data_IF_292888444762
#
_entry.id   IF_292888444762
#
_cell.length_a   1.000
_cell.length_b   1.000
_cell.length_c   1.000
_cell.angle_alpha   90.00
_cell.angle_beta   90.00
_cell.angle_gamma   90.00
#
_symmetry.space_group_name_H-M   'P 1'
#
loop_
_entity.id
_entity.type
_entity.pdbx_description
1 polymer ?
#
# COMPACT_ATOMS: atom_id res chain seq x y z
N UNK A 1 -20.04 21.03 22.23
CA UNK A 1 -19.02 21.12 20.76
C UNK A 1 -19.89 20.99 19.74
N UNK A 2 -20.79 20.07 19.59
CA UNK A 2 -21.34 19.49 18.19
C UNK A 2 -22.70 20.59 18.22
N UNK A 3 -22.94 21.56 19.04
CA UNK A 3 -24.26 22.32 18.55
C UNK A 3 -23.63 23.18 18.04
N UNK A 4 -22.13 23.76 18.53
CA UNK A 4 -21.59 24.94 17.98
C UNK A 4 -21.01 24.99 16.89
N UNK A 5 -20.22 23.41 16.43
CA UNK A 5 -19.77 23.25 14.95
C UNK A 5 -21.50 23.53 14.10
N UNK A 6 -21.97 23.04 14.93
CA UNK A 6 -23.95 22.95 13.85
C UNK A 6 -24.01 24.65 13.70
N UNK A 7 -24.15 25.17 14.42
CA UNK A 7 -24.10 26.86 14.17
C UNK A 7 -23.21 27.25 13.70
N UNK A 8 -21.91 27.05 13.42
CA UNK A 8 -20.79 27.49 12.80
C UNK A 8 -21.10 26.94 10.96
N UNK A 9 -21.88 25.92 10.81
CA UNK A 9 -22.02 24.92 9.52
C UNK A 9 -23.27 26.01 8.76
N UNK A 10 -24.15 26.43 9.92
CA UNK A 10 -24.79 27.32 9.00
C UNK A 10 -24.98 28.38 8.33
N UNK A 11 -23.46 29.37 9.03
CA UNK A 11 -22.61 30.31 8.77
C UNK A 11 -21.78 29.82 7.51
N UNK A 12 -21.04 29.25 7.45
CA UNK A 12 -20.06 28.29 6.68
C UNK A 12 -20.27 27.12 6.22
N UNK A 13 -21.43 26.53 4.87
CA UNK A 13 -21.88 25.45 4.63
C UNK A 13 -20.50 24.69 4.14
N UNK A 14 -19.52 25.73 3.22
CA UNK A 14 -18.63 25.02 2.85
C UNK A 14 -17.38 24.81 3.40
N UNK A 15 -17.43 24.69 4.88
CA UNK A 15 -16.14 24.70 5.22
C UNK A 15 -16.47 22.92 5.75
N UNK A 16 -15.16 21.88 4.92
CA UNK A 16 -14.80 20.82 4.85
C UNK A 16 -14.74 20.34 6.01
N UNK A 17 -13.59 20.71 6.78
CA UNK A 17 -13.03 20.05 8.27
C UNK A 17 -13.80 20.68 9.87
N UNK A 18 -15.23 21.69 9.18
CA UNK A 18 -15.85 21.81 9.97
C UNK A 18 -16.81 20.62 10.07
N UNK A 19 -17.49 20.33 8.67
CA UNK A 19 -18.24 19.11 8.46
C UNK A 19 -17.77 18.04 9.14
N UNK A 20 -16.28 17.71 8.54
CA UNK A 20 -15.72 16.36 9.48
C UNK A 20 -15.78 16.71 10.84
N UNK A 21 -15.15 17.61 11.35
CA UNK A 21 -15.00 17.36 12.73
C UNK A 21 -16.31 16.85 13.64
N UNK A 22 -16.92 18.02 13.55
CA UNK A 22 -18.65 17.71 13.88
C UNK A 22 -19.00 15.97 13.27
N UNK A 23 -19.29 15.72 12.48
CA UNK A 23 -19.04 13.88 11.91
C UNK A 23 -18.15 13.23 13.16
N UNK A 24 -16.84 13.41 13.99
CA UNK A 24 -16.25 12.70 14.42
C UNK A 24 -16.77 13.27 16.11
N UNK A 25 -17.48 14.32 15.97
CA UNK A 25 -17.83 14.42 17.47
C UNK A 25 -18.66 13.34 17.65
N UNK A 26 -19.75 13.37 17.08
CA UNK A 26 -20.74 12.72 17.07
C UNK A 26 -21.13 11.55 16.50
N UNK A 27 -19.53 10.88 16.01
CA UNK A 27 -19.58 9.71 16.16
C UNK A 27 -19.06 8.96 17.25
N UNK A 28 -18.20 9.54 18.16
CA UNK A 28 -17.52 9.85 19.71
C UNK A 28 -18.70 9.82 20.54
N UNK A 29 -19.48 10.73 20.49
CA UNK A 29 -20.34 10.41 21.35
C UNK A 29 -21.60 9.36 21.07
N UNK A 30 -21.46 8.98 20.11
CA UNK A 30 -22.90 8.04 19.97
C UNK A 30 -23.76 9.17 19.47
N UNK A 31 -24.41 10.00 19.04
CA UNK A 31 -25.31 11.01 18.71
C UNK A 31 -25.80 11.24 17.02
N UNK A 32 -26.98 11.22 16.74
CA UNK A 32 -27.43 10.77 14.89
C UNK A 32 -26.41 11.74 14.73
N UNK A 33 -26.93 11.73 12.71
CA UNK A 33 -26.34 12.56 12.27
C UNK A 33 -24.39 12.64 12.27
N UNK A 34 -23.97 11.78 12.25
CA UNK A 34 -22.72 11.57 11.91
C UNK A 34 -22.47 11.39 10.46
N UNK A 35 -23.25 10.38 10.27
CA UNK A 35 -23.09 9.89 8.73
C UNK A 35 -23.35 11.07 7.80
N UNK A 36 -24.26 12.26 8.26
CA UNK A 36 -24.87 13.23 7.21
C UNK A 36 -23.24 14.08 7.34
N UNK A 37 -23.08 14.79 8.47
CA UNK A 37 -22.01 15.30 8.56
C UNK A 37 -20.50 14.61 7.83
N UNK A 38 -20.33 13.69 7.94
CA UNK A 38 -19.54 12.97 6.66
C UNK A 38 -20.07 12.68 5.40
N UNK A 39 -20.86 13.21 5.12
CA UNK A 39 -21.62 12.83 4.07
C UNK A 39 -21.53 14.70 3.45
N UNK A 40 -21.95 15.56 3.99
CA UNK A 40 -21.43 17.12 3.73
C UNK A 40 -20.10 17.74 3.63
N UNK A 41 -18.87 16.82 4.62
CA UNK A 41 -17.52 17.14 4.29
C UNK A 41 -17.23 16.54 2.98
N UNK A 42 -17.62 15.58 2.26
CA UNK A 42 -17.41 15.32 0.99
C UNK A 42 -18.00 15.97 0.50
N UNK A 43 -19.09 16.09 0.26
CA UNK A 43 -19.68 17.20 -0.64
C UNK A 43 -19.14 18.54 -0.59
N UNK A 44 -18.91 18.83 0.28
CA UNK A 44 -17.90 20.63 0.59
C UNK A 44 -16.18 20.03 0.16
N UNK A 45 -15.86 19.50 0.18
CA UNK A 45 -14.51 18.43 -0.48
C UNK A 45 -14.54 17.30 -1.28
N UNK A 46 -14.61 17.78 -2.63
CA UNK A 46 -15.11 16.11 -3.46
C UNK A 46 -13.26 15.42 -3.74
N UNK A 47 -12.30 15.74 -3.30
CA UNK A 47 -11.03 15.21 -3.26
C UNK A 47 -11.06 14.07 -1.95
N UNK A 48 -11.71 14.57 -0.73
CA UNK A 48 -11.91 14.13 0.39
C UNK A 48 -10.31 13.80 0.70
N UNK A 49 -9.98 14.81 0.99
CA UNK A 49 -7.89 15.16 1.58
C UNK A 49 -8.63 14.57 3.57
N UNK A 50 -9.96 14.68 4.17
CA UNK A 50 -10.11 14.74 5.18
C UNK A 50 -10.01 12.88 5.31
N UNK A 51 -10.40 12.33 4.35
CA UNK A 51 -10.77 11.02 4.54
C UNK A 51 -12.07 10.75 5.66
N UNK A 52 -12.99 11.44 4.82
CA UNK A 52 -14.08 10.97 5.12
C UNK A 52 -15.30 10.16 5.25
N UNK A 53 -15.05 9.81 3.84
CA UNK A 53 -15.86 8.76 2.94
C UNK A 53 -15.01 7.02 3.79
N UNK A 54 -13.85 7.23 4.42
CA UNK A 54 -13.35 6.08 5.25
C UNK A 54 -14.07 5.98 6.78
N UNK A 55 -14.04 7.26 7.17
CA UNK A 55 -14.97 7.58 8.43
C UNK A 55 -16.59 7.09 8.30
N UNK A 56 -17.02 7.40 7.64
CA UNK A 56 -18.38 7.23 6.67
C UNK A 56 -18.71 5.67 6.34
N UNK A 57 -17.57 4.49 6.12
CA UNK A 57 -17.29 3.26 5.88
C UNK A 57 -17.58 2.67 6.66
N UNK A 58 -16.64 2.82 8.04
CA UNK A 58 -16.47 2.70 9.65
C UNK A 58 -17.63 2.69 10.28
N UNK A 59 -18.43 3.56 10.22
CA UNK A 59 -19.81 3.80 10.95
C UNK A 59 -20.57 2.94 10.48
N UNK A 60 -20.41 2.63 8.96
CA UNK A 60 -21.75 1.66 8.23
C UNK A 60 -20.98 0.29 8.48
N UNK A 61 -20.22 -0.18 8.92
CA UNK A 61 -19.41 -1.56 8.78
C UNK A 61 -19.46 -1.81 7.27
N UNK A 62 -19.08 -1.14 6.19
CA UNK A 62 -18.80 -1.56 5.21
C UNK A 62 -17.32 -0.70 4.83
N UNK A 63 -16.94 -2.02 4.26
CA UNK A 63 -15.59 -0.94 2.95
C UNK A 63 -15.98 -1.40 1.83
N UNK A 64 -16.43 -0.02 1.48
CA UNK A 64 -17.28 0.51 0.18
C UNK A 64 -15.91 0.67 -0.99
N UNK A 65 -14.89 1.56 -0.19
CA UNK A 65 -13.86 1.60 -1.36
C UNK A 65 -12.55 0.38 -1.10
N UNK A 66 -12.37 0.39 -2.30
CA UNK A 66 -11.35 -0.48 -2.45
C UNK A 66 -9.98 -0.27 -2.43
N UNK A 67 -9.58 1.25 -2.39
CA UNK A 67 -8.76 2.32 -2.37
C UNK A 67 -9.13 3.10 -1.31
N UNK A 68 -7.99 4.15 -0.71
CA UNK A 68 -7.96 5.46 0.24
C UNK A 68 -8.30 6.40 -1.10
N UNK A 69 -8.59 7.71 -0.49
CA UNK A 69 -8.80 8.75 -1.67
C UNK A 69 -7.25 9.36 -1.58
N UNK A 70 -6.57 9.18 -2.90
CA UNK A 70 -5.21 9.65 -2.89
C UNK A 70 -4.62 10.87 -2.19
N UNK A 71 -6.09 11.80 -2.19
CA UNK A 71 -5.87 13.62 -1.49
C UNK A 71 -5.74 13.09 0.17
N UNK A 72 -6.40 11.96 0.81
CA UNK A 72 -5.85 11.77 2.26
C UNK A 72 -4.77 11.27 2.08
N UNK A 73 -4.17 10.28 1.27
CA UNK A 73 -3.05 9.51 1.47
C UNK A 73 -1.91 10.51 1.65
N UNK A 74 -1.97 11.36 0.81
CA UNK A 74 -0.97 12.63 0.23
C UNK A 74 -0.84 13.56 1.31
N UNK A 75 -2.04 14.64 1.54
CA UNK A 75 -2.10 15.15 2.73
C UNK A 75 -1.54 14.57 4.45
N UNK A 76 -1.96 12.95 4.57
CA UNK A 76 -1.52 12.68 5.94
C UNK A 76 0.15 12.31 5.80
N UNK A 77 0.63 12.46 4.38
CA UNK A 77 1.90 11.56 4.46
C UNK A 77 3.12 13.21 4.47
N UNK A 78 2.47 14.04 3.48
CA UNK A 78 3.04 15.50 3.87
C UNK A 78 3.36 15.98 4.96
N UNK A 79 2.49 15.89 5.97
CA UNK A 79 2.27 16.48 6.81
C UNK A 79 3.52 16.24 8.30
N UNK A 80 3.63 14.43 8.07
CA UNK A 80 4.55 13.72 8.75
C UNK A 80 5.80 13.57 8.05
N UNK A 81 6.10 14.37 6.94
CA UNK A 81 7.86 13.90 6.61
C UNK A 81 8.48 14.29 7.15
N UNK A 82 9.03 15.39 8.12
CA UNK A 82 10.05 16.10 8.58
C UNK A 82 10.11 15.60 9.97
N UNK A 83 9.14 14.46 10.35
CA UNK A 83 9.35 13.83 12.23
C UNK A 83 9.14 12.34 11.68
N UNK A 84 9.05 11.55 10.73
CA UNK A 84 8.49 10.48 9.60
C UNK A 84 9.80 9.36 10.19
N UNK A 85 10.60 9.25 9.80
CA UNK A 85 11.92 8.65 10.64
C UNK A 85 12.04 8.56 12.37
N UNK A 86 12.13 9.68 12.96
CA UNK A 86 11.93 9.83 14.47
C UNK A 86 10.76 9.08 14.87
N UNK A 87 9.55 9.27 14.21
CA UNK A 87 8.36 8.70 14.81
C UNK A 87 8.45 7.52 14.91
N UNK A 88 8.63 7.20 13.31
CA UNK A 88 8.75 5.48 13.08
C UNK A 88 9.18 4.21 13.42
N UNK A 89 11.17 5.03 13.63
CA UNK A 89 12.05 4.46 13.89
C UNK A 89 11.98 3.93 15.69
N UNK A 90 11.81 5.51 15.98
CA UNK A 90 11.97 5.61 17.73
C UNK A 90 11.06 5.42 18.50
N UNK A 91 9.52 5.55 18.07
CA UNK A 91 8.37 5.81 19.00
C UNK A 91 7.50 4.23 18.72
N UNK A 92 7.68 4.13 17.18
CA UNK A 92 6.68 2.31 16.72
C UNK A 92 7.54 1.47 16.46
N UNK A 93 9.21 0.97 16.55
CA UNK A 93 9.83 -0.12 16.63
C UNK A 93 9.50 -0.61 15.49
N UNK A 94 9.24 0.14 13.74
CA UNK A 94 9.16 -0.42 12.65
C UNK A 94 10.39 -0.77 11.77
N UNK A 95 9.85 -1.93 11.75
CA UNK A 95 10.62 -3.32 11.00
C UNK A 95 10.46 -3.82 9.91
N UNK A 96 9.35 -3.25 9.36
CA UNK A 96 8.80 -3.81 7.75
C UNK A 96 10.68 -3.34 6.69
N UNK A 97 11.09 -2.79 6.67
CA UNK A 97 12.01 -2.31 5.72
C UNK A 97 13.26 -3.42 6.30
N UNK A 98 13.52 -4.02 7.28
CA UNK A 98 14.73 -4.87 7.81
C UNK A 98 13.94 -6.33 7.60
N UNK A 99 12.77 -6.64 7.75
CA UNK A 99 11.94 -7.41 7.52
C UNK A 99 12.00 -8.33 6.16
N UNK A 100 11.68 -7.23 5.01
CA UNK A 100 12.06 -7.38 3.79
C UNK A 100 13.23 -7.78 3.45
N UNK A 101 14.53 -6.77 3.69
CA UNK A 101 15.32 -7.15 3.57
C UNK A 101 15.98 -8.92 3.84
N UNK A 102 16.08 -8.63 5.20
CA UNK A 102 16.72 -9.73 5.69
C UNK A 102 16.63 -11.59 4.67
N UNK A 103 15.45 -11.52 3.78
CA UNK A 103 15.36 -12.29 2.51
C UNK A 103 15.53 -11.69 1.64
N UNK A 104 16.56 -10.70 0.84
CA UNK A 104 16.60 -10.45 -0.19
C UNK A 104 18.16 -10.52 -0.37
N UNK A 105 18.83 -11.46 -0.64
CA UNK A 105 20.31 -11.83 -0.44
C UNK A 105 20.71 -11.95 -2.05
N UNK A 106 22.01 -11.63 -2.14
CA UNK A 106 22.80 -11.27 -3.75
C UNK A 106 22.41 -9.97 -4.06
N UNK A 107 22.93 -9.67 -5.57
CA UNK A 107 22.55 -8.59 -6.28
C UNK A 107 21.38 -8.34 -6.55
N UNK A 108 20.59 -6.69 -6.30
CA UNK A 108 19.28 -7.25 -6.81
C UNK A 108 19.14 -6.48 -8.06
N UNK A 109 20.00 -6.13 -8.81
CA UNK A 109 20.09 -5.68 -10.04
C UNK A 109 19.05 -3.93 -10.19
N UNK A 110 18.09 -4.03 -11.33
CA UNK A 110 17.16 -2.92 -11.14
C UNK A 110 15.81 -3.43 -9.87
N UNK A 111 16.08 -1.96 -9.20
CA UNK A 111 15.39 -1.90 -8.40
C UNK A 111 14.46 -0.48 -8.29
N UNK A 112 12.84 -1.15 -8.01
CA UNK A 112 11.84 -0.20 -7.92
C UNK A 112 11.11 -0.31 -6.64
N UNK A 113 11.31 0.76 -5.82
CA UNK A 113 11.00 1.01 -4.11
C UNK A 113 9.45 1.81 -4.74
N UNK A 114 8.17 0.96 -4.23
CA UNK A 114 6.79 1.71 -4.14
C UNK A 114 7.03 2.37 -2.94
N UNK A 115 6.05 3.22 -2.82
CA UNK A 115 5.89 4.14 -1.64
C UNK A 115 7.42 4.06 -0.47
N UNK A 116 7.95 4.97 -1.32
CA UNK A 116 9.57 4.75 -0.70
C UNK A 116 9.56 5.64 0.19
N UNK A 117 8.75 6.70 0.77
CA UNK A 117 8.58 7.80 1.72
C UNK A 117 10.04 8.24 2.33
N UNK A 118 10.43 8.42 3.23
CA UNK A 118 11.75 8.98 3.35
C UNK A 118 13.34 8.44 2.86
N UNK A 119 12.60 7.38 2.46
CA UNK A 119 13.58 6.13 1.98
C UNK A 119 14.31 5.13 2.85
N UNK A 120 13.27 4.92 4.04
CA UNK A 120 13.76 3.53 5.06
C UNK A 120 13.91 2.11 4.37
N UNK A 121 13.53 1.95 3.39
CA UNK A 121 13.51 0.77 2.40
C UNK A 121 15.27 1.00 1.72
N UNK A 122 15.01 2.30 1.18
CA UNK A 122 16.23 2.69 0.17
C UNK A 122 17.74 2.23 0.72
N UNK A 123 17.45 2.40 2.37
CA UNK A 123 18.79 2.27 2.85
C UNK A 123 19.42 0.87 2.62
N UNK A 124 18.33 -0.15 2.90
CA UNK A 124 18.79 -1.58 2.81
C UNK A 124 18.42 -2.37 1.60
N UNK A 125 18.72 -1.55 0.40
CA UNK A 125 18.59 -1.75 -0.61
C UNK A 125 19.73 -1.31 -1.76
N UNK A 126 20.49 -0.42 -1.30
CA UNK A 126 21.17 0.48 -1.88
C UNK A 126 22.53 -0.50 -2.31
N UNK A 127 22.95 -0.81 -1.39
CA UNK A 127 23.98 -1.88 -1.43
C UNK A 127 24.01 -2.74 -2.37
N UNK A 128 22.97 -3.39 -2.40
CA UNK A 128 22.72 -4.43 -3.64
C UNK A 128 22.07 -3.93 -5.09
N UNK A 129 22.02 -2.77 -5.09
CA UNK A 129 20.97 -2.29 -6.43
C UNK A 129 22.14 -1.29 -7.37
N UNK A 130 22.17 -2.30 -8.74
CA UNK A 130 22.59 -1.22 -9.57
C UNK A 130 22.19 0.01 -10.20
N UNK A 131 20.56 0.33 -10.07
CA UNK A 131 19.72 0.88 -9.86
C UNK A 131 18.45 1.08 -9.21
N UNK A 132 18.17 2.35 -8.23
CA UNK A 132 17.74 2.18 -7.28
C UNK A 132 16.26 3.50 -7.56
N UNK A 133 15.38 2.73 -7.80
CA UNK A 133 14.33 4.04 -8.20
C UNK A 133 13.12 4.24 -7.29
N UNK A 134 13.27 5.14 -6.49
CA UNK A 134 11.92 5.30 -5.35
C UNK A 134 10.18 6.30 -5.87
N UNK A 135 9.79 5.64 -5.96
CA UNK A 135 8.13 6.16 -5.87
C UNK A 135 7.15 6.24 -4.83
N UNK A 136 6.83 7.65 -5.01
CA UNK A 136 6.05 8.35 -3.29
C UNK A 136 5.21 9.41 -3.75
N UNK A 137 3.71 9.13 -3.50
CA UNK A 137 2.94 10.21 -3.70
C UNK A 137 2.79 11.40 -3.16
N UNK A 138 4.03 11.04 -1.73
CA UNK A 138 3.90 12.57 -1.07
C UNK A 138 4.95 13.21 -1.53
N UNK A 139 5.19 14.83 -2.00
CA UNK A 139 6.25 15.47 -2.59
C UNK A 139 7.18 15.65 -1.27
N UNK A 140 6.56 15.70 0.36
CA UNK A 140 7.37 16.05 0.68
C UNK A 140 8.32 14.80 1.71
N UNK A 141 7.92 13.62 1.34
CA UNK A 141 8.13 12.39 1.53
C UNK A 141 9.55 12.49 0.72
N UNK A 142 9.57 12.59 -0.43
CA UNK A 142 10.24 12.40 -1.84
C UNK A 142 11.59 13.55 -1.64
N UNK A 143 11.11 14.35 -1.14
CA UNK A 143 12.21 15.83 -0.80
C UNK A 143 13.56 15.06 0.46
N UNK A 144 12.83 14.66 1.58
CA UNK A 144 13.00 13.85 2.74
C UNK A 144 13.79 12.65 2.03
N UNK A 145 13.61 11.57 1.29
CA UNK A 145 14.75 10.59 0.54
C UNK A 145 15.42 11.39 -0.34
N UNK A 146 15.32 12.06 -0.80
CA UNK A 146 16.64 13.05 -1.93
C UNK A 146 17.59 13.39 -1.14
N UNK A 147 17.03 13.91 0.49
CA UNK A 147 18.55 14.32 1.55
C UNK A 147 19.14 13.43 1.58
N UNK A 148 18.63 11.89 1.27
CA UNK A 148 19.59 10.62 2.33
C UNK A 148 20.71 10.55 1.14
N UNK A 149 20.33 11.18 -0.20
CA UNK A 149 21.07 10.55 -1.57
C UNK A 149 21.41 9.17 -1.71
N UNK A 150 20.16 8.36 -1.42
CA UNK A 150 20.20 6.90 -2.09
C UNK A 150 19.83 6.61 -3.37
N UNK A 151 18.82 7.25 -3.89
CA UNK A 151 18.13 6.96 -4.94
C UNK A 151 18.93 7.28 -6.26
N UNK A 152 18.80 6.79 -7.45
CA UNK A 152 18.90 7.22 -8.78
C UNK A 152 18.07 7.64 -9.20
N UNK A 153 16.72 7.77 -8.98
CA UNK A 153 15.39 8.38 -9.39
C UNK A 153 14.51 8.41 -8.74
N UNK A 154 13.64 9.85 -7.89
CA UNK A 154 12.83 9.53 -7.10
C UNK A 154 11.43 10.50 -8.08
N UNK A 155 10.44 9.72 -8.13
CA UNK A 155 9.06 10.31 -9.04
C UNK A 155 8.14 10.37 -8.33
N UNK A 156 7.10 11.40 -8.55
CA UNK A 156 5.80 11.16 -7.69
C UNK A 156 5.16 10.73 -8.28
N UNK A 157 4.23 9.39 -7.80
CA UNK A 157 3.40 8.79 -8.03
C UNK A 157 2.28 8.02 -7.31
N UNK A 158 0.87 8.48 -7.67
CA UNK A 158 -0.11 7.80 -7.31
C UNK A 158 -0.05 6.50 -7.65
N UNK A 159 0.16 5.38 -6.58
CA UNK A 159 0.34 3.76 -7.01
C UNK A 159 -1.45 3.37 -7.62
N UNK A 160 -2.34 3.77 -7.15
CA UNK A 160 -4.29 3.34 -7.44
C UNK A 160 -4.10 3.99 -8.63
N UNK A 161 -3.26 4.83 -9.99
CA UNK A 161 -3.55 5.18 -11.00
C UNK A 161 -2.03 4.95 -11.98
N UNK A 162 -1.55 3.72 -11.93
CA UNK A 162 -0.39 3.66 -12.54
C UNK A 162 -0.66 3.28 -14.14
N UNK A 163 0.28 3.73 -14.67
CA UNK A 163 -0.05 3.54 -16.50
C UNK A 163 0.80 1.80 -16.12
N UNK A 164 0.19 1.47 -17.75
CA UNK A 164 1.29 -0.25 -17.34
C UNK A 164 2.47 0.17 -17.94
N UNK A 165 3.50 -0.90 -17.59
CA UNK A 165 4.85 -0.38 -17.98
C UNK A 165 5.75 -1.77 -18.18
N UNK A 166 6.36 -1.83 -19.59
CA UNK A 166 6.56 -2.81 -19.96
C UNK A 166 8.14 -3.69 -18.58
N UNK A 167 8.44 -4.75 -18.73
CA UNK A 167 9.75 -5.75 -17.91
C UNK A 167 10.44 -4.49 -17.96
N UNK A 168 11.12 -4.28 -16.57
CA UNK A 168 12.07 -3.36 -16.80
C UNK A 168 12.67 -3.70 -15.39
N UNK A 169 11.76 -4.57 -14.39
CA UNK A 169 12.54 -3.95 -12.75
C UNK A 169 12.88 -5.80 -12.47
N UNK A 170 13.93 -5.60 -12.25
CA UNK A 170 14.60 -7.21 -11.16
C UNK A 170 13.78 -7.57 -9.79
N UNK A 171 13.53 -6.41 -9.29
CA UNK A 171 12.90 -6.42 -7.58
C UNK A 171 12.01 -4.95 -7.27
N UNK A 172 10.80 -5.24 -7.41
CA UNK A 172 9.85 -3.97 -6.76
C UNK A 172 9.51 -4.24 -5.16
N UNK A 173 9.85 -3.37 -4.27
CA UNK A 173 9.95 -3.82 -3.04
C UNK A 173 8.36 -2.79 -2.80
N UNK A 174 7.86 -3.12 -1.83
CA UNK A 174 6.48 -1.98 -0.88
C UNK A 174 6.41 -2.32 0.82
N UNK A 175 7.43 -1.37 1.32
CA UNK A 175 7.32 -1.51 2.97
C UNK A 175 6.40 -0.69 3.47
N UNK A 176 5.64 -1.36 4.01
CA UNK A 176 3.94 -0.83 5.16
C UNK A 176 3.21 0.06 4.03
N UNK A 177 3.04 -0.12 2.65
CA UNK A 177 2.64 1.01 1.66
C UNK A 177 1.08 0.84 1.54
N UNK A 178 0.86 -1.05 1.41
CA UNK A 178 -0.53 -1.54 1.01
C UNK A 178 -1.76 -1.58 2.14
N UNK A 179 -1.28 -1.37 3.11
CA UNK A 179 -2.32 -0.72 4.27
C UNK A 179 -2.77 0.75 3.87
N UNK A 180 -2.99 0.85 2.70
CA UNK A 180 -3.28 2.30 1.66
C UNK A 180 -4.64 1.37 0.68
N UNK A 181 -4.20 0.49 0.69
CA UNK A 181 -4.70 -0.18 -0.78
C UNK A 181 -5.89 -1.52 -0.12
N UNK A 182 -6.78 -1.14 -0.03
CA UNK A 182 -8.35 -2.71 -0.12
C UNK A 182 -8.09 -3.71 -0.75
N UNK A 183 -8.05 -3.67 -2.17
CA UNK A 183 -7.68 -4.50 -3.46
C UNK A 183 -6.43 -4.33 -3.98
N UNK A 184 -5.71 -5.16 -4.19
CA UNK A 184 -4.48 -5.38 -4.46
C UNK A 184 -4.42 -5.84 -5.89
N UNK A 185 -5.29 -6.67 -6.67
CA UNK A 185 -5.83 -7.25 -7.40
C UNK A 185 -5.02 -6.39 -8.57
N UNK A 186 -4.88 -4.91 -8.65
CA UNK A 186 -4.95 -3.79 -9.66
C UNK A 186 -3.22 -3.61 -9.57
N UNK A 187 -2.58 -3.73 -8.26
CA UNK A 187 -0.94 -3.23 -8.30
C UNK A 187 -0.16 -4.37 -8.39
N UNK A 188 -1.05 -5.76 -7.53
CA UNK A 188 -0.38 -7.12 -8.46
C UNK A 188 -0.01 -7.15 -9.85
N UNK A 189 -0.93 -7.13 -10.49
CA UNK A 189 -0.99 -6.76 -11.66
C UNK A 189 -0.27 -6.34 -12.69
N UNK A 190 0.13 -4.91 -12.17
CA UNK A 190 0.84 -3.85 -12.42
C UNK A 190 2.42 -4.34 -12.47
N UNK A 191 2.51 -4.79 -10.72
CA UNK A 191 4.10 -5.53 -10.75
C UNK A 191 4.47 -6.91 -11.40
N UNK A 192 3.59 -7.66 -11.86
CA UNK A 192 3.71 -9.01 -12.53
C UNK A 192 3.88 -8.66 -13.91
N UNK A 193 2.94 -7.13 -14.78
CA UNK A 193 3.68 -6.63 -15.72
C UNK A 193 5.23 -5.93 -15.68
N UNK A 194 5.43 -5.21 -14.84
CA UNK A 194 6.59 -4.63 -14.81
C UNK A 194 7.74 -5.35 -14.47
N UNK A 195 7.62 -6.49 -13.73
CA UNK A 195 8.83 -7.39 -13.47
C UNK A 195 9.50 -8.31 -14.50
N UNK A 196 10.48 -8.23 -14.60
CA UNK A 196 11.17 -9.36 -15.80
C UNK A 196 10.94 -10.59 -15.15
N UNK A 197 11.03 -11.43 -16.32
CA UNK A 197 11.23 -12.97 -15.87
C UNK A 197 12.06 -13.53 -14.38
N UNK A 198 11.28 -13.96 -13.79
CA UNK A 198 12.41 -14.77 -12.00
C UNK A 198 12.63 -13.42 -11.89
N UNK A 199 11.75 -11.93 -11.85
CA UNK A 199 11.73 -10.98 -11.21
C UNK A 199 11.25 -11.15 -10.42
N UNK A 200 11.64 -10.28 -8.86
CA UNK A 200 11.30 -10.37 -7.67
C UNK A 200 10.23 -9.21 -7.55
N UNK A 201 9.47 -10.06 -6.09
CA UNK A 201 8.00 -8.77 -5.42
C UNK A 201 8.51 -8.99 -3.96
N UNK A 202 8.56 -8.33 -3.27
CA UNK A 202 8.50 -7.83 -1.64
C UNK A 202 7.95 -7.05 -1.22
N UNK A 203 7.00 -7.66 -0.44
CA UNK A 203 6.34 -6.25 0.54
C UNK A 203 5.52 -7.07 1.78
N UNK A 204 5.00 -5.93 2.43
CA UNK A 204 4.45 -6.16 4.05
C UNK A 204 2.79 -5.55 3.82
N UNK A 205 1.99 -6.08 4.40
CA UNK A 205 0.70 -5.60 4.77
C UNK A 205 0.48 -5.78 6.14
N UNK A 206 -1.14 -5.45 6.56
CA UNK A 206 -1.02 -5.43 7.85
C UNK A 206 -1.94 -7.04 7.52
N UNK A 207 -2.14 -8.07 8.68
CA UNK A 207 -2.88 -9.34 8.55
C UNK A 207 -4.26 -9.08 9.14
N UNK A 208 -5.38 -9.93 9.10
CA UNK A 208 -6.24 -9.96 9.64
C UNK A 208 -6.68 -11.76 9.24
N UNK A 209 -7.41 -12.06 10.12
CA UNK A 209 -7.53 -13.47 10.32
C UNK A 209 -9.42 -13.96 10.29
N UNK A 210 -10.08 -12.84 9.72
CA UNK A 210 -11.58 -13.14 9.20
C UNK A 210 -11.32 -13.78 7.42
N UNK A 211 -12.65 -13.78 6.95
CA UNK A 211 -12.84 -14.59 5.46
C UNK A 211 -12.96 -13.42 4.63
N UNK A 212 -13.33 -12.32 4.88
CA UNK A 212 -12.52 -10.95 3.93
C UNK A 212 -11.53 -10.89 3.39
N UNK A 213 -11.74 -10.77 2.19
CA UNK A 213 -10.03 -10.20 1.22
C UNK A 213 -9.32 -9.44 2.07
N UNK A 214 -9.68 -8.43 2.68
CA UNK A 214 -9.63 -7.40 3.39
C UNK A 214 -10.71 -6.43 4.07
N UNK A 215 -10.00 -5.89 5.43
CA UNK A 215 -11.00 -4.81 5.98
C UNK A 215 -10.18 -3.65 6.45
N UNK A 216 -11.22 -2.28 6.11
CA UNK A 216 -10.46 -1.55 7.19
C UNK A 216 -10.76 -1.40 8.64
N UNK A 217 -9.86 -0.82 9.14
CA UNK A 217 -9.27 -0.76 10.46
C UNK A 217 -10.23 0.62 11.13
N UNK A 218 -9.85 0.45 12.45
CA UNK A 218 -10.61 1.68 12.98
C UNK A 218 -9.08 3.35 12.66
N UNK A 219 -7.88 1.82 12.96
CA UNK A 219 -6.52 3.21 12.37
C UNK A 219 -6.98 3.45 11.30
N UNK A 220 -7.60 3.52 10.34
CA UNK A 220 -7.91 3.88 8.78
C UNK A 220 -6.44 3.06 8.06
N UNK A 221 -6.38 1.78 8.41
CA UNK A 221 -5.43 0.90 7.19
C UNK A 221 -6.35 -0.24 6.95
N UNK A 222 -5.90 -0.82 6.63
CA UNK A 222 -6.32 -1.88 5.29
C UNK A 222 -5.31 -2.97 6.00
N UNK A 223 -6.18 -3.89 6.82
CA UNK A 223 -5.26 -5.48 6.73
C UNK A 223 -5.69 -6.14 5.96
N UNK A 224 -5.34 -7.64 5.12
CA UNK A 224 -5.66 -8.21 4.35
C UNK A 224 -5.48 -9.71 4.99
N UNK A 225 -6.36 -10.44 4.03
CA UNK A 225 -6.31 -12.07 4.47
C UNK A 225 -5.58 -12.56 3.25
N UNK A 226 -4.10 -13.23 4.61
CA UNK A 226 -2.92 -14.06 3.39
C UNK A 226 -3.67 -15.22 2.91
N UNK A 227 -4.90 -16.09 3.09
CA UNK A 227 -5.24 -17.00 2.02
C UNK A 227 -5.47 -16.24 0.47
N UNK A 228 -6.34 -14.78 0.90
CA UNK A 228 -6.73 -14.46 -0.33
C UNK A 228 -5.28 -13.89 -0.96
N UNK A 229 -4.58 -13.57 -0.43
CA UNK A 229 -3.24 -12.73 -0.53
C UNK A 229 -2.53 -14.18 -1.27
N UNK A 230 -2.41 -15.09 -1.08
CA UNK A 230 -1.74 -16.39 -2.04
C UNK A 230 -2.39 -16.55 -2.92
N UNK A 231 -3.61 -16.77 -2.90
CA UNK A 231 -4.49 -16.99 -4.35
C UNK A 231 -4.36 -15.52 -5.14
N UNK A 232 -4.31 -14.63 -4.89
CA UNK A 232 -4.12 -13.43 -5.72
C UNK A 232 -2.62 -13.25 -6.40
N UNK A 233 -1.38 -13.81 -5.62
CA UNK A 233 -0.21 -13.73 -6.10
C UNK A 233 0.27 -14.94 -7.30
N UNK A 234 -0.92 -16.12 -6.88
CA UNK A 234 -0.71 -17.43 -7.57
C UNK A 234 -1.54 -17.19 -8.75
N UNK A 235 -2.67 -16.49 -8.72
CA UNK A 235 -3.47 -15.89 -10.05
C UNK A 235 -2.48 -14.98 -10.93
N UNK A 236 -1.63 -14.20 -10.09
CA UNK A 236 -1.10 -12.95 -10.93
C UNK A 236 0.27 -13.88 -11.31
N UNK A 237 0.52 -15.65 -11.16
CA UNK A 237 1.94 -15.86 -11.73
C UNK A 237 2.91 -16.04 -10.57
N UNK A 238 2.89 -15.52 -9.69
CA UNK A 238 4.01 -15.69 -8.85
C UNK A 238 4.57 -17.08 -8.02
N UNK A 239 5.49 -17.09 -7.40
CA UNK A 239 5.83 -18.25 -6.46
C UNK A 239 6.13 -17.48 -5.36
N UNK A 240 4.85 -17.68 -4.26
CA UNK A 240 4.90 -17.04 -3.13
C UNK A 240 5.70 -17.52 -1.74
N UNK A 241 6.55 -16.78 -0.81
CA UNK A 241 6.56 -17.16 0.38
C UNK A 241 5.79 -16.05 1.28
N UNK A 242 5.15 -16.71 2.17
CA UNK A 242 4.01 -15.88 3.39
C UNK A 242 4.61 -15.83 4.58
N UNK A 243 5.38 -14.77 5.43
CA UNK A 243 5.77 -15.27 6.49
C UNK A 243 5.25 -14.34 7.64
N UNK A 244 4.38 -14.70 8.69
CA UNK A 244 4.07 -13.72 10.12
C UNK A 244 5.00 -12.91 10.74
N UNK A 245 5.14 -11.34 11.09
CA UNK A 245 5.87 -10.77 11.67
C UNK A 245 4.87 -9.33 12.59
N UNK A 246 5.65 -8.98 13.66
CA UNK A 246 5.33 -7.49 14.29
C UNK A 246 5.79 -6.66 13.23
N UNK A 247 5.03 -6.12 12.30
CA UNK A 247 5.93 -5.06 11.64
C UNK A 247 6.64 -3.68 12.06
N UNK A 248 5.34 -3.63 13.03
CA UNK A 248 5.73 -2.07 14.02
C UNK A 248 4.84 -2.21 15.37
N UNK A 249 4.86 -1.51 16.33
CA UNK A 249 4.56 -1.20 17.44
C UNK A 249 3.23 0.50 17.53
N UNK A 250 2.05 0.03 17.59
CA UNK A 250 0.91 0.99 17.69
C UNK A 250 0.19 1.55 19.18
N UNK A 251 0.72 2.61 20.07
CA UNK A 251 0.18 2.65 21.25
C UNK A 251 0.20 1.57 22.19
N UNK A 252 1.33 0.92 22.23
CA UNK A 252 1.89 -0.38 22.81
C UNK A 252 1.27 -1.70 23.10
N UNK A 253 0.66 -1.71 21.43
CA UNK A 253 0.00 -2.98 20.48
C UNK A 253 0.72 -3.47 19.40
N UNK A 254 1.22 -4.60 19.27
CA UNK A 254 1.78 -4.87 18.30
C UNK A 254 0.91 -5.06 17.34
N UNK A 255 1.35 -4.14 15.98
CA UNK A 255 1.00 -4.53 14.66
C UNK A 255 1.44 -5.90 13.82
N UNK A 256 0.53 -6.73 13.72
CA UNK A 256 0.55 -8.02 13.09
C UNK A 256 0.62 -7.85 11.45
N UNK A 257 1.59 -8.22 10.37
CA UNK A 257 1.38 -8.47 9.53
C UNK A 257 1.97 -9.68 8.56
N UNK A 258 1.80 -9.74 7.48
CA UNK A 258 2.36 -10.27 6.74
C UNK A 258 3.11 -9.97 5.70
N UNK A 259 4.99 -11.18 5.88
CA UNK A 259 6.26 -10.51 5.05
C UNK A 259 6.30 -11.45 3.41
N UNK A 260 5.72 -10.96 2.81
CA UNK A 260 5.92 -11.86 0.94
C UNK A 260 7.46 -11.42 0.47
N UNK A 261 7.43 -12.75 -0.06
CA UNK A 261 8.79 -12.27 -1.09
C UNK A 261 8.10 -13.40 -2.04
N UNK A 262 7.90 -12.51 -3.26
CA UNK A 262 7.74 -13.78 -4.42
C UNK A 262 8.34 -13.43 -5.62
N UNK A 263 8.75 -14.72 -6.46
CA UNK A 263 9.05 -14.55 -7.63
C UNK A 263 8.49 -14.74 -8.86
N UNK A 264 8.25 -14.09 -9.65
CA UNK A 264 7.80 -14.24 -11.02
C UNK A 264 8.24 -15.29 -11.89
N UNK A 265 6.85 -16.37 -11.83
CA UNK A 265 7.36 -17.52 -12.51
C UNK A 265 7.89 -17.43 -14.38
N UNK A 266 9.15 -17.76 -14.48
CA UNK A 266 9.42 -17.83 -15.52
C UNK A 266 8.36 -18.65 -16.67
N UNK A 267 8.45 -17.70 -17.76
CA UNK A 267 7.35 -18.34 -19.02
C UNK A 267 8.21 -19.63 -19.32
N UNK A 268 7.84 -20.97 -18.78
CA UNK A 268 8.00 -22.45 -18.89
C UNK A 268 8.07 -22.23 -20.30
N UNK A 269 9.20 -22.52 -20.99
CA UNK A 269 9.69 -22.97 -22.81
C UNK A 269 8.55 -24.46 -22.79
N UNK A 270 7.39 -24.24 -23.32
CA UNK A 270 6.46 -25.10 -23.70
C UNK A 270 7.55 -26.27 -24.30
N UNK A 271 7.37 -27.55 -23.72
CA UNK A 271 8.19 -28.91 -24.45
C UNK A 271 7.18 -28.80 -25.64
N UNK A 272 7.75 -28.16 -26.69
CA UNK A 272 7.15 -28.69 -27.68
C UNK A 272 7.38 -30.77 -28.17
N UNK A 273 6.26 -31.16 -28.04
CA UNK A 273 6.22 -32.52 -28.34
C UNK A 273 5.91 -33.01 -29.65
N UNK A 274 7.55 -33.13 -29.23
CA UNK A 274 7.86 -33.87 -30.80
C UNK A 274 7.06 -34.58 -31.27
N UNK A 275 6.30 -34.59 -32.00
CA UNK A 275 5.21 -35.41 -32.78
C UNK A 275 6.03 -36.57 -33.54
N UNK A 276 6.71 -37.51 -33.07
CA UNK A 276 7.74 -38.76 -33.96
C UNK A 276 6.11 -38.99 -35.01
N UNK A 277 5.79 -38.75 -36.25
CA UNK A 277 5.43 -39.68 -37.20
C UNK A 277 5.71 -41.07 -37.12
N UNK A 278 4.97 -41.57 -37.17
CA UNK A 278 5.49 -43.50 -37.63
C UNK A 278 5.43 -43.03 -38.92
N UNK A 279 6.50 -43.72 -39.70
CA UNK A 279 6.57 -44.18 -40.83
C UNK A 279 5.68 -45.03 -41.15
N UNK A 280 4.61 -45.43 -42.60
CA UNK A 280 4.07 -46.38 -42.67
C UNK A 280 4.66 -47.98 -43.23
N UNK A 281 4.28 -48.98 -42.98
CA UNK A 281 5.06 -50.08 -43.40
C UNK A 281 3.83 -50.76 -44.56
N UNK A 282 5.25 -51.02 -45.42
CA UNK A 282 4.34 -51.42 -46.91
C UNK A 282 3.81 -53.01 -46.75
N UNK A 283 3.46 -53.12 -47.89
CA UNK A 283 2.82 -54.28 -47.91
C UNK A 283 3.70 -55.36 -48.12
#
# INVERSE_FOLDING_TARGET
ASDLYAQALELVPGWAAGWFRLGEIRAEAGLDGADRAFEAAMAADPSDRLGASLRLDLLRDRSLADVMPSAFVELLFDQYAAEFDTALVDRLDYRAPQLLAAALTGPQGRVLDLGCGTGLMGQELRAGSDWLEGWDISAEMLREAEGKALYDRLDKRDLSALAPEDAAWDLVTAADVFAYLGSLEQIVGWVAMALRPEGRFAFTVESHDGDEAYVLRESRRYAHSERHLAALLDLAGFEARIGHAVLRQDRGAPIWGLVVHAVKRGHGTGSAHDGTRAAPVPA
#
